data_IF_275569892009
#
_entry.id   IF_275569892009
#
_cell.length_a   1.000
_cell.length_b   1.000
_cell.length_c   1.000
_cell.angle_alpha   90.00
_cell.angle_beta   90.00
_cell.angle_gamma   90.00
#
_symmetry.space_group_name_H-M   'P 1'
#
loop_
_entity.id
_entity.type
_entity.pdbx_description
1 polymer ?
#
# COMPACT_ATOMS: atom_id res chain seq x y z
N UNK A 1 15.68 -1.03 -8.80
CA UNK A 1 15.65 -1.82 -7.40
C UNK A 1 16.41 -1.57 -6.26
N UNK A 2 16.55 -0.99 -5.38
CA UNK A 2 17.32 -0.59 -4.52
C UNK A 2 18.38 -1.73 -3.66
N UNK A 3 19.12 -1.46 -4.16
CA UNK A 3 20.77 -1.82 -3.32
C UNK A 3 20.82 -1.68 -2.16
N UNK A 4 21.07 -2.80 -1.50
CA UNK A 4 21.58 -2.91 0.18
C UNK A 4 21.80 -1.66 0.58
N UNK A 5 22.97 -0.90 -0.18
CA UNK A 5 23.40 -0.02 0.86
C UNK A 5 22.55 1.48 0.63
N UNK A 6 21.68 1.23 0.01
CA UNK A 6 20.64 2.48 -0.60
C UNK A 6 19.29 2.00 0.85
N UNK A 7 18.96 0.50 0.58
CA UNK A 7 17.94 -0.03 1.62
C UNK A 7 18.11 1.01 3.52
N UNK A 8 19.50 0.79 3.56
CA UNK A 8 20.38 1.24 4.38
C UNK A 8 20.14 2.16 5.01
N UNK A 9 20.63 3.40 4.30
CA UNK A 9 20.50 4.48 3.72
C UNK A 9 18.87 5.55 4.01
N UNK A 10 18.26 4.43 3.68
CA UNK A 10 16.78 4.74 3.67
C UNK A 10 16.03 4.22 5.06
N UNK A 11 16.57 3.39 5.59
CA UNK A 11 15.77 2.83 7.23
C UNK A 11 16.00 4.12 8.14
N UNK A 12 16.72 4.81 8.48
CA UNK A 12 16.79 5.95 9.43
C UNK A 12 17.15 6.99 8.72
N UNK A 13 16.70 7.48 7.34
CA UNK A 13 17.35 9.01 7.09
C UNK A 13 15.60 9.49 6.34
N UNK A 14 15.15 8.36 6.11
CA UNK A 14 13.57 8.85 5.07
C UNK A 14 12.40 8.93 5.72
N UNK A 15 11.17 9.01 5.75
CA UNK A 15 10.00 9.30 6.10
C UNK A 15 8.98 9.43 4.68
N UNK A 16 7.95 8.68 4.82
CA UNK A 16 6.58 8.49 3.71
C UNK A 16 5.52 9.27 4.76
N UNK A 17 4.69 9.79 3.92
CA UNK A 17 3.26 10.18 4.21
C UNK A 17 2.08 9.77 3.54
N UNK A 18 1.66 9.28 4.50
CA UNK A 18 0.53 8.39 3.64
C UNK A 18 -0.65 10.05 4.26
N UNK A 19 -1.82 9.88 3.21
CA UNK A 19 -3.33 10.94 3.33
C UNK A 19 -4.31 9.88 2.92
N UNK A 20 -4.67 9.52 4.23
CA UNK A 20 -6.76 8.80 3.55
C UNK A 20 -7.47 10.10 3.46
N UNK A 21 -8.24 9.36 2.34
CA UNK A 21 -9.31 10.36 2.39
C UNK A 21 -10.49 9.49 1.94
N UNK A 22 -11.33 9.22 2.96
CA UNK A 22 -12.68 8.34 3.17
C UNK A 22 -13.51 8.86 2.66
N UNK A 23 -13.74 9.09 1.15
CA UNK A 23 -15.30 9.46 0.58
C UNK A 23 -14.99 8.91 -0.73
N UNK A 24 -16.32 8.14 -1.08
CA UNK A 24 -16.64 7.84 -2.08
C UNK A 24 -17.65 8.20 -2.53
N UNK A 25 -17.85 7.99 -4.08
CA UNK A 25 -19.17 8.93 -4.35
C UNK A 25 -20.27 7.65 -4.29
N UNK A 26 -20.00 6.54 -4.31
CA UNK A 26 -20.35 5.63 -3.76
C UNK A 26 -19.54 4.38 -3.05
N UNK A 27 -20.09 3.55 -2.01
CA UNK A 27 -19.18 2.28 -1.64
C UNK A 27 -19.45 1.13 -2.36
N UNK A 28 -18.41 0.29 -2.73
CA UNK A 28 -18.59 -0.80 -3.56
C UNK A 28 -18.71 -1.91 -2.86
N UNK A 29 -19.66 -3.38 -3.36
CA UNK A 29 -19.93 -3.86 -2.38
C UNK A 29 -18.88 -5.13 -1.97
N UNK A 30 -18.31 -5.39 -2.26
CA UNK A 30 -16.39 -5.70 -1.96
C UNK A 30 -15.67 -5.24 -1.16
N UNK A 31 -16.07 -3.86 -1.31
CA UNK A 31 -15.24 -2.89 -0.03
C UNK A 31 -14.54 -2.76 1.36
N UNK A 32 -13.85 -2.94 1.90
CA UNK A 32 -13.34 -3.15 3.30
C UNK A 32 -13.16 -1.80 3.59
N UNK A 33 -12.70 -1.01 2.93
CA UNK A 33 -11.79 0.39 3.23
C UNK A 33 -12.72 1.12 3.83
N UNK A 34 -11.94 2.08 4.81
CA UNK A 34 -12.33 2.70 5.70
C UNK A 34 -13.45 4.23 4.33
N UNK A 35 -14.26 4.04 4.08
CA UNK A 35 -15.16 4.92 3.62
C UNK A 35 -16.43 5.24 3.90
N UNK A 36 -16.65 6.85 3.63
CA UNK A 36 -18.34 7.06 3.40
C UNK A 36 -18.35 7.31 2.17
N UNK A 37 -19.48 6.99 1.61
CA UNK A 37 -20.45 7.42 0.36
C UNK A 37 -20.87 9.14 0.64
N UNK A 38 -20.09 9.85 0.17
CA UNK A 38 -21.03 11.12 -0.47
C UNK A 38 -19.74 11.61 -1.81
N UNK A 39 -20.77 12.80 -2.18
CA UNK A 39 -20.47 13.42 -3.49
C UNK A 39 -19.15 14.16 -3.60
N UNK A 40 -18.60 14.93 -2.39
CA UNK A 40 -17.64 15.74 -2.23
C UNK A 40 -16.77 15.38 -0.81
N UNK A 41 -16.11 16.40 -0.89
CA UNK A 41 -14.64 15.67 0.57
C UNK A 41 -14.59 17.35 0.94
N UNK A 42 -15.24 17.75 1.93
CA UNK A 42 -15.31 18.90 3.01
C UNK A 42 -14.20 19.21 3.46
N UNK A 43 -13.89 20.77 3.00
CA UNK A 43 -12.87 21.46 3.00
C UNK A 43 -12.26 21.49 4.87
N UNK A 44 -13.04 21.45 5.63
CA UNK A 44 -12.65 21.28 6.92
C UNK A 44 -12.22 19.63 6.80
N UNK A 45 -12.12 18.84 6.56
CA UNK A 45 -11.86 17.75 6.80
C UNK A 45 -10.53 18.04 5.93
N UNK A 46 -10.00 18.38 4.95
CA UNK A 46 -8.55 18.89 4.52
C UNK A 46 -7.72 20.00 5.52
N UNK A 47 -8.44 20.54 6.22
CA UNK A 47 -8.12 21.81 7.55
C UNK A 47 -7.43 20.87 8.67
N UNK A 48 -8.45 19.77 8.45
CA UNK A 48 -8.30 18.68 9.68
C UNK A 48 -6.81 17.93 9.84
N UNK A 49 -6.82 17.33 8.44
CA UNK A 49 -5.64 17.00 8.11
C UNK A 49 -3.89 17.47 7.88
N UNK A 50 -4.53 18.81 7.64
CA UNK A 50 -3.02 19.71 8.15
C UNK A 50 -3.04 20.49 8.97
N UNK A 51 -4.28 20.19 10.20
CA UNK A 51 -3.70 20.40 11.71
C UNK A 51 -3.00 19.19 12.46
N UNK A 52 -3.60 17.64 11.87
CA UNK A 52 -2.92 16.75 12.74
C UNK A 52 -1.33 16.88 12.45
N UNK A 53 -1.20 16.99 10.57
CA UNK A 53 0.00 16.51 10.38
C UNK A 53 1.29 17.83 11.23
N UNK A 54 0.91 19.24 11.31
CA UNK A 54 1.62 19.84 12.20
C UNK A 54 1.58 19.90 13.26
N UNK A 55 0.31 19.26 14.05
CA UNK A 55 0.59 18.90 15.82
C UNK A 55 1.44 17.87 15.65
N UNK A 56 1.74 16.84 15.15
CA UNK A 56 2.80 15.40 14.92
C UNK A 56 3.85 15.96 15.36
N UNK A 57 4.30 17.10 13.99
CA UNK A 57 5.36 17.68 14.00
C UNK A 57 6.10 18.78 15.34
N UNK A 58 5.16 19.22 15.97
CA UNK A 58 5.12 20.35 17.23
C UNK A 58 5.30 19.46 18.09
N UNK A 59 4.74 17.52 18.15
CA UNK A 59 5.25 16.95 18.94
C UNK A 59 6.09 15.91 18.85
N UNK A 60 6.87 16.01 17.98
CA UNK A 60 8.11 14.89 17.98
C UNK A 60 8.31 15.87 16.74
N UNK A 61 9.16 17.27 16.86
CA UNK A 61 10.50 17.68 15.79
C UNK A 61 11.58 16.75 15.03
N UNK A 62 11.44 15.55 15.66
CA UNK A 62 12.73 14.85 14.96
C UNK A 62 12.11 14.32 14.00
N UNK A 63 10.95 14.23 13.73
CA UNK A 63 10.32 13.38 12.52
C UNK A 63 10.55 14.29 11.53
N UNK A 64 10.93 15.79 11.38
CA UNK A 64 11.25 16.55 10.14
C UNK A 64 12.91 16.48 9.69
N UNK A 65 13.70 15.92 10.92
CA UNK A 65 15.14 15.56 10.32
C UNK A 65 15.11 14.67 9.47
N UNK A 66 13.97 13.59 9.00
CA UNK A 66 14.18 12.44 8.18
C UNK A 66 13.60 13.34 6.94
N UNK A 67 14.37 13.00 5.70
CA UNK A 67 14.24 13.21 4.28
C UNK A 67 12.76 13.12 4.03
N UNK A 68 12.10 13.84 3.39
CA UNK A 68 10.49 13.17 2.51
C UNK A 68 10.75 12.48 1.21
N UNK A 69 10.65 11.00 1.35
CA UNK A 69 10.42 10.48 0.19
C UNK A 69 9.52 9.98 -0.60
N UNK A 70 8.14 10.01 0.18
CA UNK A 70 7.31 9.37 -0.77
C UNK A 70 6.15 10.33 -0.12
N UNK A 71 5.11 10.34 -0.57
CA UNK A 71 3.70 11.15 -0.28
C UNK A 71 2.48 10.02 -1.21
N UNK A 72 1.67 9.84 -0.26
CA UNK A 72 1.13 9.06 -0.83
C UNK A 72 -0.37 9.30 -0.45
N UNK A 73 -1.74 9.80 -1.32
CA UNK A 73 -3.11 10.21 -1.19
C UNK A 73 -3.68 9.41 -2.17
N UNK A 74 -4.57 7.97 -0.97
CA UNK A 74 -5.20 7.21 -1.11
C UNK A 74 -6.48 6.99 -0.36
N UNK A 75 -7.18 5.75 -0.01
CA UNK A 75 -7.83 5.41 0.67
C UNK A 75 -9.60 4.96 -0.38
N UNK A 76 -10.15 6.13 0.04
CA UNK A 76 -11.73 5.66 -0.40
C UNK A 76 -11.65 6.74 -1.86
N UNK A 77 -11.61 7.74 -2.43
CA UNK A 77 -11.68 8.09 -3.64
C UNK A 77 -10.91 9.52 -3.79
N UNK A 78 -9.77 9.59 -3.54
CA UNK A 78 -8.97 10.83 -3.59
C UNK A 78 -9.25 11.93 -4.40
N UNK A 79 -9.40 11.20 -5.61
CA UNK A 79 -10.02 12.54 -6.80
C UNK A 79 -10.90 13.44 -6.63
N UNK A 80 -12.06 12.85 -5.83
CA UNK A 80 -12.75 13.84 -4.95
C UNK A 80 -12.45 15.28 -4.36
N UNK A 81 -11.13 15.23 -3.68
CA UNK A 81 -10.38 16.33 -3.75
C UNK A 81 -10.26 17.38 -4.91
N UNK A 82 -10.62 18.58 -4.31
CA UNK A 82 -10.27 19.64 -5.18
C UNK A 82 -8.84 19.85 -5.49
N UNK A 83 -8.66 20.22 -6.78
CA UNK A 83 -7.15 20.16 -7.31
C UNK A 83 -6.39 21.26 -6.07
N UNK A 84 -7.14 22.65 -5.82
CA UNK A 84 -6.93 23.81 -4.84
C UNK A 84 -6.07 23.29 -3.41
N UNK A 85 -7.29 22.29 -2.82
CA UNK A 85 -6.98 21.31 -1.94
C UNK A 85 -5.92 20.28 -1.76
N UNK A 86 -5.63 19.76 -2.60
CA UNK A 86 -4.08 19.27 -3.19
C UNK A 86 -3.40 19.64 -3.12
N UNK A 87 -3.43 21.22 -4.00
CA UNK A 87 -1.82 22.10 -3.74
C UNK A 87 -1.99 22.30 -2.39
N UNK A 88 -2.89 22.75 -1.50
CA UNK A 88 -2.76 23.39 -0.38
C UNK A 88 -1.91 21.91 0.65
N UNK A 89 -2.62 20.70 0.69
CA UNK A 89 -1.94 19.59 1.01
C UNK A 89 -0.41 19.40 0.56
N UNK A 90 0.25 19.26 -0.50
CA UNK A 90 1.15 19.20 -1.20
C UNK A 90 2.36 20.43 -0.63
N UNK A 91 1.45 21.39 -0.43
CA UNK A 91 2.45 22.54 -0.47
C UNK A 91 3.04 22.87 1.54
N UNK A 92 1.54 22.11 2.09
CA UNK A 92 2.28 22.13 3.71
C UNK A 92 3.34 21.17 3.62
N UNK A 93 3.03 19.67 3.06
CA UNK A 93 4.32 19.09 3.51
C UNK A 93 5.30 18.98 2.90
N UNK A 94 5.36 19.49 1.92
CA UNK A 94 7.01 19.82 1.48
C UNK A 94 7.26 21.36 1.97
N UNK A 95 6.07 22.26 2.47
CA UNK A 95 7.07 23.17 3.97
C UNK A 95 7.52 22.62 4.89
N UNK A 96 7.17 21.07 5.48
CA UNK A 96 7.28 20.98 6.89
C UNK A 96 8.49 20.06 6.87
N UNK A 97 8.41 19.52 5.64
CA UNK A 97 10.16 18.16 5.45
C UNK A 97 11.00 18.21 4.29
N UNK A 98 12.17 18.56 4.46
CA UNK A 98 13.17 18.35 3.51
C UNK A 98 12.61 17.33 2.13
N UNK A 99 12.76 18.01 1.55
CA UNK A 99 12.09 16.63 0.09
C UNK A 99 13.14 16.51 -0.69
N UNK A 100 12.85 14.90 -0.87
CA UNK A 100 14.09 13.97 -1.39
C UNK A 100 14.01 15.06 -3.13
N UNK A 101 15.04 14.76 -3.42
CA UNK A 101 14.93 14.88 -5.02
C UNK A 101 14.23 14.24 -5.89
N UNK A 102 14.20 12.95 -6.17
CA UNK A 102 13.73 12.41 -6.57
C UNK A 102 12.00 11.78 -5.67
N UNK A 103 11.64 13.24 -4.44
CA UNK A 103 10.09 12.44 -4.10
C UNK A 103 8.74 12.04 -4.98
N UNK A 104 8.45 10.67 -5.01
CA UNK A 104 7.39 10.50 -5.44
C UNK A 104 6.11 11.09 -5.19
N UNK A 105 5.10 11.00 -5.54
CA UNK A 105 3.81 11.49 -4.99
C UNK A 105 2.77 11.49 -5.84
N UNK A 106 2.06 10.64 -5.25
CA UNK A 106 0.87 9.62 -5.88
C UNK A 106 -0.21 10.19 -5.63
N UNK A 107 -1.55 9.99 -6.26
CA UNK A 107 -2.42 9.90 -6.07
C UNK A 107 -3.33 8.89 -7.04
N UNK A 108 -4.20 8.12 -5.85
CA UNK A 108 -5.50 7.34 -6.43
C UNK A 108 -6.33 8.20 -7.19
N UNK A 109 -7.14 7.18 -7.91
CA UNK A 109 -8.00 7.78 -9.01
C UNK A 109 -9.02 6.96 -9.61
N UNK A 110 -10.09 7.14 -9.52
CA UNK A 110 -11.49 6.49 -9.73
C UNK A 110 -11.91 6.91 -11.46
N UNK A 111 -11.92 5.85 -12.88
CA UNK A 111 -12.29 6.79 -13.90
C UNK A 111 -14.37 7.12 -13.62
N UNK A 112 -14.22 8.16 -14.70
CA UNK A 112 -15.53 8.63 -14.35
C UNK A 112 -15.36 10.01 -13.08
N UNK A 113 -14.28 9.89 -12.05
CA UNK A 113 -14.41 10.95 -11.20
C UNK A 113 -13.50 12.57 -11.63
N UNK A 114 -12.90 11.74 -12.41
CA UNK A 114 -11.78 13.40 -13.09
C UNK A 114 -11.73 13.48 -14.70
N UNK A 115 -11.76 14.90 -14.47
CA UNK A 115 -11.69 15.54 -15.74
C UNK A 115 -10.18 15.62 -16.62
N UNK A 116 -10.11 15.65 -17.47
CA UNK A 116 -8.83 16.32 -18.12
C UNK A 116 -8.25 17.14 -17.48
N UNK A 117 -9.14 18.52 -17.09
CA UNK A 117 -8.43 19.65 -16.75
C UNK A 117 -7.80 19.30 -15.37
N UNK A 118 -8.55 18.36 -14.54
CA UNK A 118 -8.28 18.15 -13.40
C UNK A 118 -7.06 17.63 -13.08
N UNK A 119 -6.56 16.66 -14.33
CA UNK A 119 -5.43 15.89 -14.50
C UNK A 119 -4.25 16.87 -14.35
N UNK A 120 -4.21 17.65 -15.34
CA UNK A 120 -3.29 19.00 -15.98
C UNK A 120 -2.86 19.88 -14.49
N UNK A 121 -4.06 20.24 -14.08
CA UNK A 121 -3.94 21.13 -12.48
C UNK A 121 -3.53 20.25 -11.53
N UNK A 122 -3.34 18.82 -11.41
CA UNK A 122 -2.55 18.23 -10.30
C UNK A 122 -1.37 17.90 -10.62
N UNK A 123 -1.21 17.59 -11.90
CA UNK A 123 0.54 17.29 -12.84
C UNK A 123 0.96 18.80 -12.08
N UNK A 124 0.76 20.05 -12.49
CA UNK A 124 1.03 21.25 -12.23
C UNK A 124 1.82 21.22 -10.89
N UNK A 125 0.61 20.95 -9.86
CA UNK A 125 1.15 20.87 -8.18
C UNK A 125 2.42 19.92 -8.14
N UNK A 126 3.02 18.97 -8.82
CA UNK A 126 3.92 18.44 -8.92
C UNK A 126 3.54 16.84 -8.51
N UNK A 127 2.39 16.21 -8.59
CA UNK A 127 1.72 15.02 -8.19
C UNK A 127 2.58 14.38 -9.72
N UNK A 128 3.00 13.11 -9.47
CA UNK A 128 4.26 12.26 -10.39
C UNK A 128 3.65 11.27 -11.04
N UNK A 129 2.79 10.59 -9.89
CA UNK A 129 2.54 8.97 -10.26
C UNK A 129 1.28 9.40 -9.90
N UNK A 130 0.10 8.64 -10.73
CA UNK A 130 -1.37 7.86 -10.99
C UNK A 130 -1.14 6.37 -10.35
N UNK A 131 -2.37 5.92 -9.61
CA UNK A 131 -2.55 4.97 -9.60
C UNK A 131 -4.67 4.81 -10.13
N UNK A 132 -4.66 4.01 -10.80
CA UNK A 132 -5.92 4.40 -11.59
C UNK A 132 -6.84 2.72 -11.26
N UNK A 133 -7.91 2.98 -10.36
CA UNK A 133 -8.63 1.79 -10.09
C UNK A 133 -9.64 1.26 -11.50
N UNK A 134 -8.74 0.49 -12.04
CA UNK A 134 -10.05 0.13 -13.19
C UNK A 134 -10.47 -0.72 -12.74
N UNK A 135 -9.98 -1.98 -12.56
CA UNK A 135 -10.71 -3.06 -11.57
C UNK A 135 -10.84 -4.03 -12.87
N UNK A 136 -11.35 -3.84 -14.16
CA UNK A 136 -11.60 -4.30 -15.08
C UNK A 136 -12.09 -3.95 -16.40
N UNK A 137 -11.79 -4.07 -17.86
CA UNK A 137 -12.11 -3.62 -19.22
C UNK A 137 -13.63 -4.60 -19.32
N UNK A 138 -13.95 -5.19 -18.41
CA UNK A 138 -15.31 -5.90 -18.69
C UNK A 138 -16.26 -4.77 -18.18
N UNK A 139 -17.47 -4.94 -18.66
CA UNK A 139 -18.50 -3.75 -18.34
C UNK A 139 -19.58 -5.01 -17.26
N UNK A 140 -19.44 -6.31 -17.74
CA UNK A 140 -20.06 -7.06 -16.71
C UNK A 140 -19.22 -7.06 -15.39
N UNK A 141 -17.90 -7.29 -15.94
CA UNK A 141 -17.31 -7.43 -14.12
C UNK A 141 -17.72 -6.08 -13.35
N UNK A 142 -17.16 -4.83 -13.80
CA UNK A 142 -17.30 -3.65 -13.82
C UNK A 142 -18.87 -3.44 -12.56
N UNK A 143 -19.67 -3.89 -13.44
CA UNK A 143 -21.20 -4.23 -12.86
C UNK A 143 -21.12 -5.19 -11.58
N UNK A 144 -20.45 -6.47 -11.80
CA UNK A 144 -20.84 -7.09 -10.73
C UNK A 144 -19.95 -6.67 -9.67
N UNK A 145 -19.13 -6.03 -10.01
CA UNK A 145 -18.02 -4.98 -8.61
C UNK A 145 -18.91 -4.20 -7.89
N UNK A 146 -19.89 -3.42 -8.73
CA UNK A 146 -20.65 -2.41 -8.43
C UNK A 146 -20.19 -1.26 -9.05
N UNK A 147 -19.12 -1.30 -9.92
CA UNK A 147 -18.82 -0.29 -10.03
C UNK A 147 -19.35 0.91 -11.01
N UNK A 148 -19.54 2.20 -10.40
CA UNK A 148 -19.79 3.55 -11.46
C UNK A 148 -19.10 4.00 -13.21
N UNK A 149 -18.22 3.61 -12.97
CA UNK A 149 -17.68 3.52 -14.57
C UNK A 149 -17.15 2.49 -15.12
N UNK A 150 -17.81 3.06 -16.25
CA UNK A 150 -17.50 1.40 -17.73
C UNK A 150 -15.72 1.32 -18.13
N UNK A 151 -15.76 0.62 -19.09
CA UNK A 151 -14.33 0.18 -19.72
C UNK A 151 -13.83 1.33 -20.02
N UNK A 152 -14.95 1.89 -21.18
CA UNK A 152 -14.93 2.91 -21.64
C UNK A 152 -14.23 4.69 -20.96
N UNK A 153 -15.04 4.65 -19.57
CA UNK A 153 -14.23 5.41 -18.59
C UNK A 153 -12.94 5.58 -18.29
N UNK A 154 -12.38 4.22 -18.07
CA UNK A 154 -11.32 3.78 -17.40
C UNK A 154 -9.98 4.19 -18.58
N UNK A 155 -10.36 3.77 -20.24
CA UNK A 155 -9.72 3.85 -21.09
C UNK A 155 -9.46 5.49 -21.46
N UNK A 156 -10.70 6.20 -21.32
CA UNK A 156 -10.55 7.71 -21.61
C UNK A 156 -9.91 8.28 -20.19
N UNK A 157 -9.80 7.94 -18.83
CA UNK A 157 -8.78 8.11 -17.58
C UNK A 157 -7.58 7.65 -17.78
N UNK A 158 -7.49 7.32 -18.78
CA UNK A 158 -5.75 6.85 -19.11
C UNK A 158 -5.64 7.64 -20.03
N UNK A 159 -6.11 7.74 -21.34
CA UNK A 159 -5.65 8.70 -22.08
C UNK A 159 -5.13 9.84 -21.68
N UNK A 160 -6.14 10.53 -20.59
CA UNK A 160 -6.43 11.91 -20.56
C UNK A 160 -4.71 12.10 -19.56
N UNK A 161 -4.69 10.88 -18.26
CA UNK A 161 -3.56 10.68 -17.71
C UNK A 161 -2.17 11.07 -18.78
N UNK A 162 -1.81 10.16 -19.93
CA UNK A 162 -1.29 10.51 -20.75
C UNK A 162 -0.86 11.79 -21.12
N UNK A 163 -2.48 12.28 -21.93
CA UNK A 163 -2.18 14.07 -22.21
C UNK A 163 -1.75 14.46 -21.40
N UNK A 164 -2.04 14.87 -20.19
CA UNK A 164 -1.55 15.11 -19.07
C UNK A 164 -0.02 15.40 -18.80
N UNK A 165 0.49 14.76 -19.33
CA UNK A 165 2.29 14.61 -19.13
C UNK A 165 2.22 13.27 -18.18
N UNK A 166 1.39 12.77 -17.59
CA UNK A 166 1.93 11.51 -16.68
C UNK A 166 2.90 10.49 -17.50
N UNK A 167 4.27 9.97 -16.62
CA UNK A 167 5.04 8.95 -17.06
C UNK A 167 5.21 8.20 -15.81
N UNK A 168 4.46 7.66 -14.89
CA UNK A 168 4.44 6.79 -14.24
C UNK A 168 2.93 6.57 -13.78
N UNK A 169 1.82 5.40 -14.22
CA UNK A 169 0.58 5.63 -14.22
C UNK A 169 0.40 4.11 -13.82
N UNK A 170 0.46 3.60 -12.94
CA UNK A 170 -0.21 2.62 -12.58
C UNK A 170 -1.78 2.01 -12.50
N UNK A 171 -2.12 0.90 -13.22
CA UNK A 171 -3.46 0.55 -13.40
C UNK A 171 -3.72 -1.05 -12.32
N UNK A 172 -5.06 -0.68 -11.35
CA UNK A 172 -4.74 -2.09 -10.73
C UNK A 172 -6.16 -2.40 -11.14
N UNK A 173 -6.46 -3.87 -11.56
CA UNK A 173 -7.26 -4.90 -11.54
C UNK A 173 -7.81 -5.94 -10.32
N UNK A 174 -8.78 -6.28 -10.23
CA UNK A 174 -9.61 -7.27 -9.81
C UNK A 174 -9.38 -8.89 -10.12
N UNK A 175 -8.99 -9.61 -9.86
CA UNK A 175 -9.43 -10.88 -10.97
C UNK A 175 -10.47 -12.04 -9.41
N UNK A 176 -10.90 -13.25 -9.92
CA UNK A 176 -11.60 -13.88 -9.49
C UNK A 176 -13.05 -13.44 -9.16
N UNK A 177 -13.42 -12.31 -9.43
CA UNK A 177 -14.87 -11.77 -9.82
C UNK A 177 -16.02 -13.03 -10.03
N UNK A 178 -17.32 -12.94 -9.11
CA UNK A 178 -18.50 -13.09 -9.47
C UNK A 178 -19.04 -13.41 -11.29
N UNK A 179 -18.84 -14.89 -11.93
CA UNK A 179 -18.65 -15.20 -13.34
C UNK A 179 -17.78 -14.58 -14.07
N UNK A 180 -16.65 -14.35 -13.85
CA UNK A 180 -15.61 -14.06 -14.28
C UNK A 180 -15.03 -15.12 -15.29
N UNK A 181 -14.84 -15.32 -16.51
CA UNK A 181 -14.08 -16.42 -16.97
C UNK A 181 -12.74 -16.49 -17.42
N UNK A 182 -11.89 -17.27 -17.01
CA UNK A 182 -10.39 -16.61 -17.43
C UNK A 182 -10.00 -16.26 -19.06
N UNK A 183 -11.10 -16.46 -19.77
CA UNK A 183 -11.20 -15.68 -21.50
C UNK A 183 -11.24 -14.65 -21.09
N UNK A 184 -12.24 -13.91 -20.23
CA UNK A 184 -12.61 -12.49 -19.95
C UNK A 184 -11.31 -11.82 -19.27
N UNK A 185 -10.39 -12.60 -18.38
CA UNK A 185 -9.21 -12.12 -17.90
C UNK A 185 -8.31 -11.63 -18.67
N UNK A 186 -8.23 -13.03 -19.61
CA UNK A 186 -7.23 -12.43 -20.31
C UNK A 186 -7.21 -11.56 -21.26
N UNK A 187 -8.26 -11.23 -21.70
CA UNK A 187 -8.70 -10.17 -22.34
C UNK A 187 -8.45 -8.92 -21.61
N UNK A 188 -8.90 -8.95 -20.56
CA UNK A 188 -8.11 -7.45 -19.43
C UNK A 188 -6.67 -7.27 -19.12
N UNK A 189 -6.06 -8.34 -19.31
CA UNK A 189 -4.50 -8.68 -19.16
C UNK A 189 -3.93 -7.84 -20.52
N UNK A 190 -4.86 -8.76 -21.56
CA UNK A 190 -4.21 -8.05 -23.06
C UNK A 190 -4.62 -6.69 -23.28
N UNK A 191 -5.27 -6.10 -22.88
CA UNK A 191 -5.69 -4.76 -22.68
C UNK A 191 -4.41 -3.64 -22.33
N UNK A 192 -4.65 -3.96 -20.84
CA UNK A 192 -3.46 -3.32 -19.81
C UNK A 192 -2.07 -3.48 -20.27
N UNK A 193 -1.86 -4.24 -20.96
CA UNK A 193 -0.71 -4.82 -22.06
C UNK A 193 -0.32 -3.77 -23.14
N UNK A 194 -1.35 -4.09 -23.42
CA UNK A 194 -1.47 -3.18 -25.06
C UNK A 194 -1.41 -1.38 -24.48
N UNK A 195 -1.66 -0.83 -23.34
CA UNK A 195 -1.53 0.49 -23.01
C UNK A 195 -0.41 0.86 -22.50
N UNK A 196 0.49 -0.41 -21.92
CA UNK A 196 1.61 0.06 -21.37
C UNK A 196 1.94 0.88 -20.51
N UNK A 197 1.21 0.79 -19.24
CA UNK A 197 1.22 1.46 -17.86
C UNK A 197 2.59 0.95 -17.55
N UNK A 198 3.23 1.92 -16.46
CA UNK A 198 4.26 1.76 -15.67
C UNK A 198 4.35 0.91 -14.54
N UNK A 199 3.32 0.80 -14.15
CA UNK A 199 2.61 -0.10 -13.02
C UNK A 199 1.32 -1.38 -13.46
N UNK A 200 1.02 -2.39 -12.62
CA UNK A 200 0.21 -3.16 -12.90
C UNK A 200 -0.01 -4.24 -11.56
N UNK A 201 -1.38 -3.53 -10.53
CA UNK A 201 -1.62 -4.30 -9.59
C UNK A 201 -2.88 -5.27 -9.71
N UNK A 202 -2.66 -6.37 -9.75
CA UNK A 202 -3.37 -7.51 -9.75
C UNK A 202 -3.98 -8.00 -8.62
N UNK A 203 -5.52 -8.08 -8.00
CA UNK A 203 -5.73 -8.15 -6.42
C UNK A 203 -6.56 -9.67 -7.00
N UNK A 204 -6.37 -10.77 -6.15
CA UNK A 204 -7.54 -11.38 -6.18
C UNK A 204 -8.87 -10.93 -4.96
N UNK A 205 -9.81 -11.20 -5.65
CA UNK A 205 -11.32 -10.86 -5.15
C UNK A 205 -11.22 -11.55 -3.58
N UNK A 206 -11.29 -10.70 -2.31
CA UNK A 206 -11.29 -11.59 -1.42
C UNK A 206 -12.63 -10.53 -0.48
N UNK A 207 -13.27 -11.49 0.37
CA UNK A 207 -14.76 -11.46 0.76
C UNK A 207 -14.81 -11.00 2.63
N UNK A 208 -14.55 -9.76 2.64
CA UNK A 208 -13.92 -9.41 3.84
C UNK A 208 -15.58 -9.52 4.81
N UNK A 209 -15.23 -10.11 6.01
CA UNK A 209 -16.12 -9.37 6.94
C UNK A 209 -16.67 -7.97 7.52
N UNK A 210 -17.79 -7.74 6.99
CA UNK A 210 -18.69 -6.65 6.90
C UNK A 210 -19.46 -5.54 5.76
N UNK A 211 -18.79 -6.65 5.20
CA UNK A 211 -18.98 -5.83 3.52
C UNK A 211 -20.25 -6.70 2.73
N UNK A 212 -20.99 -6.11 1.73
CA UNK A 212 -22.43 -7.17 1.09
C UNK A 212 -21.64 -7.90 0.61
N UNK A 213 -20.51 -8.40 -0.23
CA UNK A 213 -20.70 -9.27 -0.53
C UNK A 213 -20.27 -10.64 0.60
N UNK A 214 -19.86 -10.16 1.82
CA UNK A 214 -20.21 -11.46 2.66
C UNK A 214 -20.80 -11.56 3.29
N UNK A 215 -21.75 -10.69 3.18
CA UNK A 215 -23.67 -10.89 3.27
C UNK A 215 -23.83 -11.93 2.58
N UNK A 216 -23.79 -11.54 1.07
CA UNK A 216 -24.02 -12.48 -0.13
C UNK A 216 -23.76 -14.08 0.28
N UNK A 217 -22.39 -14.02 0.80
CA UNK A 217 -21.55 -15.68 0.27
C UNK A 217 -22.29 -16.15 1.42
N UNK A 218 -22.63 -15.76 2.81
CA UNK A 218 -23.54 -16.15 4.22
C UNK A 218 -24.54 -16.40 3.55
N UNK A 219 -25.48 -15.86 2.74
CA UNK A 219 -26.61 -16.72 1.89
C UNK A 219 -26.51 -17.25 1.03
N UNK A 220 -25.56 -18.13 0.33
CA UNK A 220 -25.10 -18.64 -0.52
C UNK A 220 -25.45 -18.22 -2.11
N UNK A 221 -25.39 -16.64 -2.03
CA UNK A 221 -25.99 -15.80 -3.26
C UNK A 221 -25.25 -15.31 -3.86
N UNK A 222 -23.46 -15.60 -3.59
CA UNK A 222 -22.20 -15.09 -4.03
C UNK A 222 -21.67 -16.65 -4.59
N UNK A 223 -21.47 -16.46 -6.26
CA UNK A 223 -21.03 -17.76 -6.80
C UNK A 223 -19.70 -17.06 -6.91
N UNK A 224 -18.48 -17.70 -6.48
CA UNK A 224 -16.79 -17.35 -7.35
C UNK A 224 -16.43 -18.66 -7.64
N UNK A 225 -15.54 -18.06 -8.56
CA UNK A 225 -14.59 -19.35 -9.56
C UNK A 225 -14.39 -20.62 -8.68
N UNK A 226 -13.73 -21.18 -9.47
CA UNK A 226 -13.27 -22.55 -7.93
C UNK A 226 -11.66 -21.68 -7.35
N UNK A 227 -11.22 -22.34 -6.55
CA UNK A 227 -10.25 -22.01 -6.02
C UNK A 227 -8.73 -22.55 -7.04
N UNK A 228 -8.96 -23.31 -7.95
CA UNK A 228 -8.12 -23.75 -9.59
C UNK A 228 -8.20 -22.53 -10.45
N UNK A 229 -9.44 -22.60 -10.39
CA UNK A 229 -9.83 -21.59 -11.57
C UNK A 229 -9.54 -19.63 -10.66
N UNK A 230 -9.32 -19.64 -9.67
CA UNK A 230 -8.51 -18.03 -9.37
C UNK A 230 -6.66 -18.36 -9.47
N UNK A 231 -6.83 -19.59 -9.03
CA UNK A 231 -5.09 -19.72 -9.40
C UNK A 231 -4.73 -19.93 -10.40
N UNK A 232 -5.64 -20.18 -11.91
CA UNK A 232 -4.99 -20.50 -13.37
C UNK A 232 -4.96 -19.14 -13.86
N UNK A 233 -6.39 -18.08 -13.22
CA UNK A 233 -5.81 -16.68 -13.38
C UNK A 233 -4.79 -15.64 -12.84
N UNK A 234 -4.21 -16.46 -11.54
CA UNK A 234 -3.29 -15.30 -11.35
C UNK A 234 -1.85 -16.07 -11.96
N UNK A 235 -1.69 -17.34 -12.32
CA UNK A 235 -0.37 -17.98 -12.83
C UNK A 235 -0.47 -17.31 -14.46
N UNK A 236 -1.67 -17.11 -15.08
CA UNK A 236 -1.83 -16.50 -16.42
C UNK A 236 -1.08 -15.34 -16.42
N UNK A 237 -1.95 -14.57 -15.30
CA UNK A 237 -1.64 -13.29 -15.40
C UNK A 237 0.02 -13.12 -14.85
N UNK A 238 1.14 -13.48 -14.60
CA UNK A 238 1.97 -13.70 -13.86
C UNK A 238 2.84 -13.41 -15.32
N UNK A 239 2.87 -15.09 -16.09
CA UNK A 239 3.48 -14.97 -16.88
C UNK A 239 3.16 -14.29 -18.55
N UNK A 240 1.89 -13.83 -18.56
CA UNK A 240 1.60 -12.70 -19.64
C UNK A 240 2.81 -11.36 -19.09
N UNK A 241 2.17 -10.72 -17.57
CA UNK A 241 3.24 -9.68 -17.15
C UNK A 241 4.62 -9.85 -17.52
N UNK A 242 5.15 -10.53 -17.14
CA UNK A 242 6.72 -11.05 -16.94
C UNK A 242 7.10 -10.93 -18.60
N UNK A 243 6.28 -11.91 -19.52
CA UNK A 243 6.54 -11.80 -20.95
C UNK A 243 6.30 -10.55 -22.03
N UNK A 244 5.60 -9.76 -21.12
CA UNK A 244 5.67 -8.40 -21.08
C UNK A 244 6.38 -7.46 -20.79
N UNK A 245 7.66 -8.01 -20.26
CA UNK A 245 8.66 -7.31 -19.80
C UNK A 245 8.52 -6.71 -18.63
N UNK A 246 7.06 -7.01 -17.86
CA UNK A 246 6.98 -6.44 -16.03
C UNK A 246 7.61 -7.08 -15.28
N UNK A 247 8.27 -6.88 -14.34
CA UNK A 247 8.88 -7.49 -13.27
C UNK A 247 7.99 -7.08 -11.82
N UNK A 248 7.24 -8.58 -11.63
CA UNK A 248 6.57 -8.91 -10.74
C UNK A 248 7.25 -8.67 -9.28
N UNK A 249 7.25 -7.89 -8.95
CA UNK A 249 8.44 -7.08 -6.91
C UNK A 249 7.60 -7.29 -6.00
N UNK A 250 6.69 -7.93 -5.53
CA UNK A 250 5.86 -8.24 -4.66
C UNK A 250 4.58 -9.34 -5.38
N UNK A 251 3.74 -9.92 -4.47
CA UNK A 251 2.77 -10.50 -4.78
C UNK A 251 1.48 -10.32 -5.51
N UNK A 252 1.33 -9.29 -4.94
CA UNK A 252 0.06 -8.42 -6.16
C UNK A 252 0.59 -7.61 -7.46
N UNK A 253 1.84 -6.63 -7.24
CA UNK A 253 2.35 -5.78 -8.26
C UNK A 253 3.28 -5.79 -8.83
N UNK A 254 3.48 -5.56 -10.19
CA UNK A 254 4.24 -5.26 -11.31
C UNK A 254 4.59 -4.19 -11.82
N UNK A 255 6.12 -3.90 -12.37
CA UNK A 255 5.88 -2.97 -12.57
C UNK A 255 6.94 -2.78 -14.02
N UNK A 256 7.17 -1.86 -14.54
CA UNK A 256 8.58 -1.78 -15.38
C UNK A 256 9.77 -1.37 -14.93
N UNK A 257 10.97 -1.57 -14.95
CA UNK A 257 11.88 -1.61 -14.01
C UNK A 257 12.24 0.23 -13.60
N UNK A 258 12.33 0.22 -12.38
CA UNK A 258 12.60 1.48 -11.75
C UNK A 258 10.97 2.53 -11.24
N UNK A 259 10.01 2.00 -11.95
CA UNK A 259 8.52 2.03 -11.91
C UNK A 259 7.81 1.53 -10.38
N UNK A 260 8.26 0.63 -9.73
CA UNK A 260 7.85 0.59 -8.68
C UNK A 260 7.69 1.70 -7.49
N UNK A 261 6.08 1.04 -6.73
CA UNK A 261 5.77 2.32 -5.77
C UNK A 261 6.38 2.22 -4.70
N UNK A 262 7.17 3.21 -4.47
CA UNK A 262 8.20 3.68 -3.50
C UNK A 262 7.43 3.47 -1.73
N UNK A 263 6.49 4.01 -2.00
CA UNK A 263 5.43 4.47 -0.87
C UNK A 263 4.81 2.49 -0.64
N UNK A 264 4.73 1.65 -1.55
CA UNK A 264 4.43 0.00 -0.95
C UNK A 264 5.45 -0.35 -0.25
N UNK A 265 6.70 -0.59 -0.99
CA UNK A 265 7.97 -0.67 -0.85
C UNK A 265 8.36 -0.37 0.92
N UNK A 266 7.72 0.83 1.45
CA UNK A 266 7.87 1.55 2.59
C UNK A 266 7.62 0.53 3.59
N UNK A 267 6.33 0.18 3.14
CA UNK A 267 5.51 -1.09 4.10
C UNK A 267 6.26 -2.41 4.23
N UNK A 268 6.43 -2.79 2.66
CA UNK A 268 7.64 -4.19 2.61
C UNK A 268 8.73 -4.05 3.70
N UNK A 269 9.58 -3.06 3.91
CA UNK A 269 10.98 -2.55 4.43
C UNK A 269 10.84 -2.20 5.72
N UNK A 270 9.29 -2.19 6.72
CA UNK A 270 9.54 -1.52 7.50
C UNK A 270 9.73 -0.56 7.41
N UNK A 271 9.87 0.54 6.97
CA UNK A 271 10.17 2.22 6.89
C UNK A 271 8.88 2.85 7.28
N UNK A 272 9.78 3.81 8.10
CA UNK A 272 8.98 5.13 8.81
C UNK A 272 7.50 5.90 7.46
N UNK A 273 6.62 5.48 8.36
CA UNK A 273 5.63 6.82 7.70
C UNK A 273 4.57 6.96 8.55
N UNK A 274 4.22 8.47 8.30
CA UNK A 274 2.93 8.76 9.13
C UNK A 274 2.03 8.86 8.12
N UNK A 275 0.44 8.26 8.80
CA UNK A 275 -0.66 8.30 8.31
C UNK A 275 -1.41 9.53 8.71
N UNK A 276 -1.98 10.29 7.92
CA UNK A 276 -2.52 11.23 7.84
C UNK A 276 -4.43 11.21 7.77
N UNK A 277 -5.25 11.69 8.20
CA UNK A 277 -6.65 11.48 8.00
C UNK A 277 -7.06 9.97 8.70
N UNK A 278 -8.44 10.07 8.76
CA UNK A 278 -9.86 9.32 9.66
C UNK A 278 -9.32 7.84 9.57
N UNK A 279 -8.66 7.03 10.04
CA UNK A 279 -8.59 5.47 10.04
C UNK A 279 -7.35 5.25 9.32
N UNK A 280 -6.54 5.92 9.54
CA UNK A 280 -5.05 6.19 9.16
C UNK A 280 -4.01 5.40 9.76
N UNK A 281 -3.23 4.10 9.28
CA UNK A 281 -2.04 4.14 10.20
C UNK A 281 -0.69 4.69 10.02
N UNK A 282 0.23 4.21 11.21
CA UNK A 282 1.17 5.12 10.82
C UNK A 282 2.06 4.40 11.93
N UNK A 283 3.96 4.13 11.21
CA UNK A 283 4.95 3.39 11.90
C UNK A 283 6.08 4.09 11.68
N UNK A 284 6.68 3.94 12.84
CA UNK A 284 7.87 4.55 12.72
C UNK A 284 8.49 3.30 13.84
N UNK A 285 10.04 3.13 13.35
CA UNK A 285 10.66 2.13 13.42
C UNK A 285 11.90 2.79 14.80
N UNK A 286 12.36 2.10 15.74
CA UNK A 286 13.17 2.53 16.47
C UNK A 286 14.14 1.07 16.40
N UNK A 287 15.56 1.86 16.30
CA UNK A 287 16.70 0.99 16.36
C UNK A 287 17.13 0.40 17.77
N UNK A 288 18.07 -0.88 17.80
CA UNK A 288 19.19 -1.34 18.99
C UNK A 288 19.96 -0.60 19.16
N UNK A 289 20.12 0.59 18.42
CA UNK A 289 21.13 1.56 19.17
C UNK A 289 20.51 2.76 19.49
N UNK A 290 19.44 3.15 18.85
CA UNK A 290 18.81 4.24 20.00
C UNK A 290 18.27 3.85 20.90
N UNK A 291 17.62 2.49 21.27
CA UNK A 291 17.42 2.35 22.62
C UNK A 291 18.69 2.26 23.60
N UNK A 292 19.91 2.03 22.90
CA UNK A 292 21.00 2.00 23.63
C UNK A 292 21.71 3.49 24.02
N UNK A 293 21.53 4.32 23.14
CA UNK A 293 21.71 5.85 23.23
C UNK A 293 20.97 7.06 24.08
N UNK A 294 19.50 5.85 24.60
CA UNK A 294 18.75 6.92 25.50
C UNK A 294 19.24 6.35 26.76
N UNK A 295 20.25 5.85 27.01
CA UNK A 295 20.77 5.55 28.59
C UNK A 295 19.76 4.53 28.90
N UNK A 296 19.95 3.57 30.40
CA UNK A 296 18.53 2.97 31.07
C UNK A 296 17.99 3.94 31.86
N UNK A 297 17.11 4.06 31.56
CA UNK A 297 16.06 4.86 32.44
C UNK A 297 15.64 3.62 33.16
N UNK A 298 16.09 3.57 34.52
CA UNK A 298 16.21 2.79 35.51
C UNK A 298 14.63 2.23 35.94
N UNK A 299 13.56 2.82 35.88
CA UNK A 299 12.44 2.70 35.57
C UNK A 299 11.98 1.51 34.99
N UNK A 300 12.91 1.32 33.88
CA UNK A 300 12.44 0.16 32.63
C UNK A 300 12.80 -0.84 32.71
N UNK A 301 13.34 -1.36 33.42
CA UNK A 301 14.78 -2.24 33.68
C UNK A 301 13.74 -3.50 33.83
N UNK A 302 13.37 -4.15 32.51
CA UNK A 302 12.44 -5.58 32.42
C UNK A 302 12.07 -5.27 30.96
N UNK A 303 11.42 -3.88 30.50
CA UNK A 303 10.76 -3.96 29.38
C UNK A 303 11.90 -4.81 28.10
N UNK A 304 11.40 -5.36 27.06
CA UNK A 304 12.03 -5.78 26.13
C UNK A 304 11.87 -4.13 25.27
N UNK A 305 13.47 -4.28 24.62
CA UNK A 305 13.23 -2.83 23.72
C UNK A 305 12.40 -3.02 22.74
N UNK A 306 11.76 -2.29 22.29
CA UNK A 306 10.48 -1.90 21.36
C UNK A 306 11.30 -1.54 20.48
N UNK A 307 11.18 -2.36 19.32
CA UNK A 307 11.95 -1.67 17.84
C UNK A 307 10.61 -1.13 16.97
N UNK A 308 9.40 -0.86 17.33
CA UNK A 308 8.98 0.20 16.55
C UNK A 308 7.58 0.53 16.98
N UNK A 309 6.91 1.70 16.84
CA UNK A 309 5.66 2.03 17.43
C UNK A 309 4.47 2.38 16.31
N UNK A 310 3.75 1.58 16.18
CA UNK A 310 2.75 1.53 15.71
C UNK A 310 1.01 2.74 15.91
N UNK A 311 0.72 3.27 15.24
CA UNK A 311 -0.59 3.86 15.89
C UNK A 311 -1.46 4.41 14.96
N UNK A 312 -3.02 4.38 15.36
CA UNK A 312 -4.09 4.81 13.92
C UNK A 312 -4.40 5.46 14.58
N UNK A 313 -5.49 6.14 13.73
CA UNK A 313 -6.54 7.11 13.89
C UNK A 313 -8.22 6.71 14.00
N UNK A 314 -8.92 7.05 14.29
CA UNK A 314 -10.59 6.86 14.54
C UNK A 314 -10.54 6.88 13.16
N UNK A 315 -11.59 5.87 13.11
CA UNK A 315 -12.16 5.38 11.26
C UNK A 315 -12.84 6.76 11.16
N UNK A 316 -14.15 7.02 11.74
CA UNK A 316 -15.08 7.95 11.39
C UNK A 316 -15.05 9.41 11.77
N UNK A 317 -14.57 9.89 9.73
CA UNK A 317 -14.66 11.14 9.31
C UNK A 317 -14.93 12.22 10.56
N UNK A 318 -16.21 12.98 10.78
CA UNK A 318 -16.81 12.97 11.97
C UNK A 318 -16.11 13.58 13.17
N UNK A 319 -15.80 11.95 13.93
CA UNK A 319 -15.06 11.60 14.95
C UNK A 319 -13.70 12.07 14.98
N UNK A 320 -12.90 12.32 13.64
CA UNK A 320 -11.68 12.52 13.57
C UNK A 320 -11.75 14.18 13.25
N UNK A 321 -12.37 14.92 12.66
CA UNK A 321 -12.40 16.27 12.34
C UNK A 321 -12.41 17.18 13.72
N UNK A 322 -13.30 16.28 14.95
CA UNK A 322 -13.67 16.79 16.51
C UNK A 322 -12.39 16.43 16.93
N UNK A 323 -11.92 15.17 17.08
CA UNK A 323 -10.71 15.37 18.00
C UNK A 323 -9.63 15.92 17.05
N UNK A 324 -9.45 16.35 16.26
CA UNK A 324 -8.51 17.15 15.57
C UNK A 324 -8.21 18.61 16.43
N UNK A 325 -9.98 18.90 15.77
CA UNK A 325 -10.31 20.55 16.52
C UNK A 325 -9.79 20.52 18.33
N UNK A 326 -10.18 19.33 18.45
CA UNK A 326 -10.38 19.85 20.42
C UNK A 326 -8.60 19.16 21.16
N UNK A 327 -7.88 18.50 20.13
CA UNK A 327 -6.81 17.92 20.66
C UNK A 327 -5.55 17.85 19.67
N UNK A 328 -5.85 18.49 18.46
CA UNK A 328 -4.88 18.21 17.46
C UNK A 328 -4.42 17.11 17.04
N UNK A 329 -4.89 15.81 17.46
CA UNK A 329 -4.37 14.25 17.14
C UNK A 329 -5.92 13.65 17.23
N UNK A 330 -6.18 12.34 16.56
CA UNK A 330 -7.20 11.68 16.56
C UNK A 330 -6.88 10.00 17.13
N UNK A 331 -5.85 9.87 17.23
CA UNK A 331 -5.44 8.88 17.47
C UNK A 331 -6.60 7.49 18.50
N UNK A 332 -6.62 6.50 17.57
CA UNK A 332 -7.76 5.48 18.37
C UNK A 332 -6.54 4.60 19.41
N UNK A 333 -5.59 4.49 18.74
CA UNK A 333 -5.25 2.98 19.16
C UNK A 333 -3.36 3.14 19.73
N UNK A 334 -2.39 2.78 20.08
CA UNK A 334 -1.49 2.67 19.93
C UNK A 334 -0.29 1.83 19.82
N UNK A 335 0.20 0.52 19.31
CA UNK A 335 1.07 -0.67 19.97
C UNK A 335 2.56 -0.37 19.81
N UNK A 336 3.13 -0.76 20.82
CA UNK A 336 4.99 -0.76 20.71
C UNK A 336 5.11 -2.06 20.72
N UNK A 337 5.71 -2.54 19.24
CA UNK A 337 6.26 -3.59 19.31
C UNK A 337 7.39 -4.69 19.60
N UNK A 338 7.27 -5.33 20.10
CA UNK A 338 8.00 -6.40 20.67
C UNK A 338 8.96 -6.79 20.19
N UNK A 339 10.84 -7.52 20.87
CA UNK A 339 11.25 -7.78 19.44
C UNK A 339 10.79 -8.70 18.63
N UNK A 340 10.24 -10.06 19.44
CA UNK A 340 9.79 -11.05 18.54
C UNK A 340 8.59 -10.29 17.41
N UNK A 341 7.55 -9.61 17.78
CA UNK A 341 6.92 -9.36 16.78
C UNK A 341 6.97 -8.64 15.83
N UNK A 342 8.01 -7.45 15.82
CA UNK A 342 8.87 -6.67 14.71
C UNK A 342 9.62 -7.85 14.20
N UNK A 343 10.14 -8.95 14.59
CA UNK A 343 10.85 -10.42 13.68
C UNK A 343 10.01 -10.68 12.78
N UNK A 344 8.72 -10.80 13.71
CA UNK A 344 7.34 -11.86 13.17
C UNK A 344 7.02 -10.83 11.71
N UNK A 345 6.61 -9.92 12.05
CA UNK A 345 6.13 -8.54 10.95
C UNK A 345 6.96 -8.45 10.06
N UNK A 346 8.40 -8.67 10.59
CA UNK A 346 9.85 -8.35 9.36
C UNK A 346 9.44 -8.95 8.22
N UNK A 347 9.43 -10.66 8.38
CA UNK A 347 9.36 -12.02 7.80
C UNK A 347 8.22 -12.23 6.98
N UNK A 348 7.31 -11.03 7.75
CA UNK A 348 5.16 -11.41 7.33
C UNK A 348 5.77 -10.79 5.71
N UNK A 349 6.18 -9.57 6.20
CA UNK A 349 6.51 -8.38 5.51
C UNK A 349 7.94 -8.60 4.11
N UNK A 350 8.63 -8.89 4.70
CA UNK A 350 9.86 -8.92 3.79
C UNK A 350 9.86 -10.56 2.53
N UNK A 351 8.75 -11.26 3.74
CA UNK A 351 8.22 -12.67 2.03
C UNK A 351 7.26 -12.02 1.21
N UNK A 352 6.64 -10.95 1.25
CA UNK A 352 6.11 -10.34 0.43
C UNK A 352 6.69 -10.31 -0.95
N UNK A 353 7.26 -9.68 -1.07
CA UNK A 353 8.70 -9.35 -1.98
C UNK A 353 9.00 -10.62 -2.78
N UNK A 354 9.26 -10.34 -4.09
CA UNK A 354 9.47 -11.68 -5.06
C UNK A 354 10.92 -11.79 -4.87
N UNK A 355 11.98 -10.67 -3.87
CA UNK A 355 13.54 -11.38 -3.90
C UNK A 355 13.30 -11.90 -2.28
N UNK A 356 12.69 -11.88 -1.30
CA UNK A 356 11.99 -12.01 -0.53
C UNK A 356 13.22 -11.26 0.40
N UNK A 357 13.65 -11.92 1.64
CA UNK A 357 14.21 -11.37 2.62
C UNK A 357 15.47 -11.60 2.89
N UNK A 358 16.43 -10.11 2.66
CA UNK A 358 17.69 -10.39 2.52
C UNK A 358 18.69 -10.78 3.69
N UNK A 359 18.97 -11.65 4.07
CA UNK A 359 19.79 -12.21 5.58
C UNK A 359 20.48 -10.83 6.12
N UNK A 360 21.21 -10.15 5.28
CA UNK A 360 21.88 -8.92 5.58
C UNK A 360 21.24 -8.17 5.89
N UNK A 361 20.06 -7.69 5.62
CA UNK A 361 19.03 -6.83 6.42
C UNK A 361 18.47 -7.10 7.88
N UNK A 362 18.11 -8.35 7.35
CA UNK A 362 17.54 -8.91 8.64
C UNK A 362 18.46 -8.76 9.79
N UNK A 363 19.70 -9.35 9.74
CA UNK A 363 20.73 -9.29 10.46
C UNK A 363 20.99 -7.99 11.10
N UNK A 364 21.07 -7.08 10.58
CA UNK A 364 21.49 -5.50 10.78
C UNK A 364 20.28 -4.67 11.67
N UNK A 365 19.03 -5.41 11.35
CA UNK A 365 17.87 -4.74 11.92
C UNK A 365 17.57 -5.55 13.30
N UNK A 366 17.64 -7.16 13.23
CA UNK A 366 17.47 -7.53 14.56
C UNK A 366 18.52 -8.22 15.34
N UNK A 367 19.76 -8.53 14.49
CA UNK A 367 21.44 -8.45 15.33
C UNK A 367 21.25 -10.04 15.28
N UNK A 368 20.68 -10.58 14.01
CA UNK A 368 20.44 -12.19 14.00
C UNK A 368 19.88 -12.51 12.59
N UNK A 369 20.52 -13.71 12.15
CA UNK A 369 19.93 -13.66 11.19
C UNK A 369 18.79 -14.70 10.82
N UNK A 370 18.14 -14.72 9.40
CA UNK A 370 16.83 -15.27 9.68
C UNK A 370 16.93 -17.35 10.30
N UNK A 371 18.30 -17.22 9.77
CA UNK A 371 18.53 -18.71 9.96
C UNK A 371 19.02 -18.96 11.52
N UNK A 372 19.32 -17.92 12.23
CA UNK A 372 20.02 -18.21 13.41
C UNK A 372 18.55 -18.54 14.04
N UNK A 373 17.08 -17.67 13.69
CA UNK A 373 16.16 -18.02 14.65
C UNK A 373 15.18 -18.88 14.29
N UNK A 374 15.33 -19.32 12.79
CA UNK A 374 13.85 -20.03 12.34
C UNK A 374 14.57 -21.28 10.87
N UNK A 375 15.72 -21.41 11.21
CA UNK A 375 16.19 -22.76 10.20
C UNK A 375 15.63 -24.00 10.29
N UNK A 376 15.03 -24.59 11.36
CA UNK A 376 14.06 -25.82 11.28
C UNK A 376 12.94 -25.44 10.55
N UNK A 377 12.38 -23.91 10.36
CA UNK A 377 11.10 -23.93 9.31
C UNK A 377 11.55 -23.81 8.25
N UNK A 378 12.39 -23.18 7.52
CA UNK A 378 12.91 -22.42 6.28
C UNK A 378 13.34 -24.20 5.94
N UNK A 379 14.01 -24.92 6.11
CA UNK A 379 14.29 -26.43 5.88
C UNK A 379 13.78 -27.20 5.46
N UNK A 380 12.14 -26.96 6.31
CA UNK A 380 11.06 -27.47 6.56
C UNK A 380 9.89 -27.14 4.90
N UNK A 381 9.94 -25.44 4.95
CA UNK A 381 9.32 -25.25 3.88
C UNK A 381 10.18 -25.08 2.68
N UNK A 382 11.55 -25.39 2.68
CA UNK A 382 11.94 -25.82 1.50
C UNK A 382 11.84 -27.08 1.05
N UNK A 383 12.21 -28.26 1.37
CA UNK A 383 11.39 -29.54 1.43
C UNK A 383 10.25 -29.85 1.25
N UNK A 384 9.66 -28.82 1.38
CA UNK A 384 7.53 -28.74 0.64
C UNK A 384 8.09 -27.90 -0.66
N UNK A 385 9.22 -27.45 -0.97
CA UNK A 385 9.31 -26.61 -2.23
C UNK A 385 8.41 -24.88 -2.37
N UNK A 386 8.26 -24.50 -0.88
CA UNK A 386 7.41 -23.55 -0.99
C UNK A 386 8.15 -22.13 -0.57
N UNK A 387 9.57 -22.56 -0.11
CA UNK A 387 10.99 -21.56 0.06
C UNK A 387 11.90 -21.56 -0.82
N UNK A 388 12.87 -20.78 -1.54
CA UNK A 388 14.32 -21.00 -1.97
C UNK A 388 15.45 -20.24 -1.01
N UNK A 389 16.50 -20.36 -1.48
CA UNK A 389 17.73 -19.59 -1.12
C UNK A 389 18.00 -19.42 -2.58
N UNK A 390 18.51 -17.69 -2.59
CA UNK A 390 18.84 -16.91 -4.07
C UNK A 390 19.87 -15.94 -3.47
N UNK A 391 21.25 -16.27 -3.84
CA UNK A 391 22.12 -15.52 -2.77
C UNK A 391 22.01 -16.09 -1.48
N UNK A 392 21.75 -14.40 -0.82
CA UNK A 392 21.53 -14.01 0.53
C UNK A 392 20.61 -14.07 0.77
N UNK A 393 19.30 -14.37 0.08
CA UNK A 393 17.84 -13.87 0.40
C UNK A 393 16.95 -15.19 0.70
N UNK A 394 15.88 -15.40 1.16
CA UNK A 394 14.92 -15.88 1.61
C UNK A 394 13.99 -15.96 0.73
N UNK A 395 13.11 -16.09 0.06
CA UNK A 395 11.85 -15.74 -1.11
C UNK A 395 11.20 -16.92 -1.31
N UNK A 396 9.57 -16.81 -1.34
CA UNK A 396 8.96 -17.67 -1.74
C UNK A 396 9.12 -18.16 -3.24
N UNK A 397 9.27 -19.54 -3.65
CA UNK A 397 9.00 -19.84 -4.30
C UNK A 397 7.10 -19.86 -5.64
N UNK A 398 7.28 -20.10 -7.15
CA UNK A 398 5.95 -19.66 -7.08
C UNK A 398 4.92 -20.12 -6.31
N UNK A 399 5.37 -21.71 -6.10
CA UNK A 399 3.97 -22.89 -5.08
C UNK A 399 4.03 -21.42 -4.03
N UNK A 400 5.14 -21.59 -3.66
CA UNK A 400 5.21 -20.69 -2.16
C UNK A 400 4.11 -19.45 -1.96
N UNK A 401 4.23 -18.58 -3.56
CA UNK A 401 3.28 -17.14 -3.25
C UNK A 401 2.04 -17.65 -3.32
N UNK A 402 1.16 -18.95 -4.37
CA UNK A 402 0.35 -19.44 -4.32
C UNK A 402 -0.25 -19.62 -2.55
N UNK A 403 0.40 -20.14 -2.19
CA UNK A 403 0.38 -20.42 -0.43
C UNK A 403 0.76 -19.41 0.21
N UNK A 404 1.30 -18.35 0.52
CA UNK A 404 1.72 -17.09 1.12
C UNK A 404 1.08 -17.32 2.70
N UNK A 405 0.19 -17.04 2.79
CA UNK A 405 -0.43 -17.10 4.36
C UNK A 405 -0.11 -18.30 4.52
N UNK A 406 -0.02 -19.36 4.20
CA UNK A 406 0.30 -21.23 5.10
C UNK A 406 1.81 -20.51 5.13
N UNK A 407 2.35 -20.10 4.59
CA UNK A 407 3.69 -19.85 4.81
C UNK A 407 3.93 -18.81 6.01
N UNK A 408 3.37 -17.59 6.32
CA UNK A 408 3.68 -16.63 6.72
C UNK A 408 3.32 -17.35 8.11
N UNK A 409 2.02 -18.27 8.62
CA UNK A 409 1.59 -18.75 9.63
C UNK A 409 2.91 -19.63 10.41
N UNK A 410 3.87 -20.24 9.71
CA UNK A 410 4.82 -20.55 10.12
C UNK A 410 5.90 -20.37 10.78
N UNK A 411 5.89 -18.62 10.96
CA UNK A 411 7.12 -18.18 11.63
C UNK A 411 6.73 -17.15 12.49
N UNK A 412 5.27 -17.22 12.93
CA UNK A 412 4.40 -17.00 14.18
C UNK A 412 3.95 -17.59 15.42
#
# INVERSE_FOLDING_TARGET
MLHRDEVLQLMDSTIGIYIHIPFCVKKCPYCDFNSLATAHVPDKYIDAVLKELLTHVKKNPAITSKELETVYIGGGTPSLVSHNNLKRLIQVVKQTFLAQQRLEITVEINPGSVTEEWLYAIKDIGINRLNIGVQSFSNNTLKSLGRIHSAEDALRCYEYARRAGFDNVGIDFIFGVMNQSLKEWEKDLGLAISLRPEHISIYNLTIEPGTQFYKLQKNGKLTLPSEEGEILMYEDAIDKLISAGYNQYEISNFSINGFESRHNLRYWLLLDYIGLGAGAHSYISSSDRDVQRRGPDRSLQGQASNLGVRWWNVEGPDVYMHRIQDAGLAIAGEERLTRQEAIEEGIFLGLRKTRGIDDDWFSMRFNKTLKDLYLPVIERLRKQGLVCEQGNNIRLTRRGVLMSNEVFLQFV
#
